data_IF_162917602226
#
_entry.id   IF_162917602226
#
_cell.length_a   1.000
_cell.length_b   1.000
_cell.length_c   1.000
_cell.angle_alpha   90.00
_cell.angle_beta   90.00
_cell.angle_gamma   90.00
#
_symmetry.space_group_name_H-M   'P 1'
#
loop_
_entity.id
_entity.type
_entity.pdbx_description
1 polymer ?
#
# COMPACT_ATOMS: atom_id res chain seq x y z
N UNK A 1 -36.57 1.05 -48.29
CA UNK A 1 -35.28 1.78 -47.64
C UNK A 1 -35.74 1.96 -46.18
N UNK A 2 -36.71 1.38 -45.28
CA UNK A 2 -37.57 1.36 -44.60
C UNK A 2 -36.88 0.39 -43.42
N UNK A 3 -36.48 -0.70 -43.69
CA UNK A 3 -36.53 -2.02 -43.61
C UNK A 3 -35.08 -2.04 -42.15
N UNK A 4 -34.19 -1.61 -42.79
CA UNK A 4 -32.75 -2.32 -42.89
C UNK A 4 -32.12 -0.98 -40.89
N UNK A 5 -33.06 -0.19 -40.52
CA UNK A 5 -33.25 0.94 -39.26
C UNK A 5 -33.91 -0.34 -37.96
N UNK A 6 -34.90 -0.97 -38.23
CA UNK A 6 -35.29 -1.92 -37.07
C UNK A 6 -34.71 -2.80 -36.86
N UNK A 7 -34.00 -3.72 -37.75
CA UNK A 7 -33.08 -4.58 -37.74
C UNK A 7 -31.72 -4.36 -36.36
N UNK A 8 -31.10 -3.05 -36.82
CA UNK A 8 -30.39 -2.62 -35.90
C UNK A 8 -30.85 -2.62 -34.46
N UNK A 9 -31.84 -1.80 -34.03
CA UNK A 9 -32.55 -1.39 -32.80
C UNK A 9 -32.75 -3.17 -32.40
N UNK A 10 -33.43 -4.03 -32.68
CA UNK A 10 -33.58 -5.08 -31.96
C UNK A 10 -32.39 -6.22 -31.54
N UNK A 11 -31.80 -5.26 -32.18
CA UNK A 11 -30.35 -6.25 -31.66
C UNK A 11 -29.61 -6.03 -30.44
N UNK A 12 -29.99 -4.57 -29.75
CA UNK A 12 -29.69 -4.41 -28.59
C UNK A 12 -30.11 -4.29 -27.69
N UNK A 13 -31.54 -5.13 -27.60
CA UNK A 13 -32.32 -5.30 -26.89
C UNK A 13 -32.16 -7.33 -25.93
N UNK A 14 -31.37 -7.50 -26.45
CA UNK A 14 -30.77 -9.33 -26.56
C UNK A 14 -30.03 -9.19 -25.23
N UNK A 15 -29.47 -8.45 -24.90
CA UNK A 15 -27.84 -7.95 -23.37
C UNK A 15 -29.56 -7.39 -21.73
N UNK A 16 -29.06 -8.32 -21.19
CA UNK A 16 -29.65 -8.59 -19.66
C UNK A 16 -29.73 -6.96 -19.37
N UNK A 17 -30.71 -6.44 -19.01
CA UNK A 17 -30.60 -4.80 -18.28
C UNK A 17 -30.01 -4.40 -17.30
N UNK A 18 -28.64 -3.70 -17.80
CA UNK A 18 -27.28 -2.87 -17.08
C UNK A 18 -28.33 -2.27 -15.61
N UNK A 19 -27.39 -3.02 -14.56
CA UNK A 19 -27.84 -2.57 -13.00
C UNK A 19 -27.94 -0.85 -13.04
N UNK A 20 -28.03 0.08 -13.21
CA UNK A 20 -28.48 1.71 -12.81
C UNK A 20 -27.29 1.40 -11.85
N UNK A 21 -26.31 2.49 -11.57
CA UNK A 21 -25.41 2.23 -10.70
C UNK A 21 -25.27 3.96 -10.20
N UNK A 22 -25.35 4.29 -9.06
CA UNK A 22 -25.37 5.77 -8.98
C UNK A 22 -23.46 6.11 -8.88
N UNK A 23 -23.13 6.79 -9.73
CA UNK A 23 -22.05 7.43 -9.87
C UNK A 23 -21.18 8.23 -8.28
N UNK A 24 -22.31 8.72 -8.05
CA UNK A 24 -21.92 9.47 -6.90
C UNK A 24 -21.09 9.03 -5.30
N UNK A 25 -22.06 7.86 -5.40
CA UNK A 25 -21.84 6.76 -3.96
C UNK A 25 -20.50 6.13 -4.36
N UNK A 26 -20.38 5.60 -5.85
CA UNK A 26 -18.99 5.27 -6.31
C UNK A 26 -18.06 6.28 -6.15
N UNK A 27 -18.32 7.19 -6.83
CA UNK A 27 -16.90 8.33 -6.74
C UNK A 27 -16.67 8.80 -4.93
N UNK A 28 -17.80 8.55 -3.93
CA UNK A 28 -16.93 8.76 -2.56
C UNK A 28 -16.45 7.78 -2.16
N UNK A 29 -17.07 6.51 -2.33
CA UNK A 29 -16.34 5.42 -1.93
C UNK A 29 -14.78 5.14 -2.19
N UNK A 30 -14.36 5.60 -3.85
CA UNK A 30 -13.20 5.31 -4.01
C UNK A 30 -12.30 6.26 -3.87
N UNK A 31 -13.10 7.41 -3.43
CA UNK A 31 -12.19 8.90 -2.72
C UNK A 31 -11.94 8.78 -1.00
N UNK A 32 -12.80 7.67 -0.55
CA UNK A 32 -12.13 7.61 0.38
C UNK A 32 -10.65 6.35 0.78
N UNK A 33 -11.09 5.52 0.08
CA UNK A 33 -9.90 4.85 -0.33
C UNK A 33 -10.33 3.30 -0.30
N UNK A 34 -11.87 2.74 -0.61
CA UNK A 34 -12.62 1.74 -0.54
C UNK A 34 -12.18 0.58 -1.62
N UNK A 35 -11.54 -0.51 -1.53
CA UNK A 35 -11.35 -1.25 -2.35
C UNK A 35 -12.57 -1.87 -2.96
N UNK A 36 -12.02 -2.17 -4.49
CA UNK A 36 -13.25 -2.42 -5.46
C UNK A 36 -13.69 -3.99 -4.82
N UNK A 37 -14.24 -4.69 -4.31
CA UNK A 37 -14.61 -5.89 -3.43
C UNK A 37 -15.55 -5.20 -2.63
N UNK A 38 -14.65 -4.23 -2.04
CA UNK A 38 -15.73 -3.55 -0.73
C UNK A 38 -16.85 -2.62 -1.66
N UNK A 39 -16.37 -1.78 -2.73
CA UNK A 39 -17.44 -0.81 -2.88
C UNK A 39 -18.50 -2.39 -3.75
N UNK A 40 -17.87 -3.33 -4.21
CA UNK A 40 -19.02 -3.84 -4.99
C UNK A 40 -19.92 -5.15 -4.24
N UNK A 41 -19.71 -4.99 -3.30
CA UNK A 41 -20.98 -5.50 -1.60
C UNK A 41 -21.46 -4.54 -1.09
N UNK A 42 -20.79 -3.27 -1.23
CA UNK A 42 -22.25 -1.87 -1.41
C UNK A 42 -22.78 -1.87 -1.80
N UNK A 43 -22.31 -1.90 -3.30
CA UNK A 43 -22.94 -1.54 -4.44
C UNK A 43 -23.90 -2.46 -4.81
N UNK A 44 -23.42 -3.95 -4.72
CA UNK A 44 -24.22 -5.40 -5.36
C UNK A 44 -24.04 -5.59 -6.78
N UNK A 45 -22.58 -5.22 -7.04
CA UNK A 45 -22.15 -5.35 -7.96
C UNK A 45 -20.59 -6.20 -8.43
N UNK A 46 -20.53 -6.97 -9.25
CA UNK A 46 -19.20 -7.57 -8.78
C UNK A 46 -17.56 -6.57 -9.12
N UNK A 47 -16.40 -6.63 -8.29
CA UNK A 47 -15.54 -6.39 -8.45
C UNK A 47 -15.23 -5.87 -10.11
N UNK A 48 -15.06 -7.20 -10.90
CA UNK A 48 -14.58 -7.40 -12.35
C UNK A 48 -15.67 -6.37 -13.09
N UNK A 49 -16.75 -6.26 -12.98
CA UNK A 49 -17.97 -5.54 -13.67
C UNK A 49 -17.51 -3.73 -13.45
N UNK A 50 -17.17 -3.55 -12.22
CA UNK A 50 -17.07 -2.25 -11.39
C UNK A 50 -15.41 -1.60 -12.52
N UNK A 51 -14.81 -2.71 -12.36
CA UNK A 51 -13.68 -2.45 -13.11
C UNK A 51 -13.54 -2.56 -14.89
N UNK A 52 -14.30 -2.67 -15.35
CA UNK A 52 -14.24 -2.58 -16.92
C UNK A 52 -15.29 -1.87 -17.02
N UNK A 53 -16.48 -1.07 -16.16
CA UNK A 53 -17.02 -0.39 -16.78
C UNK A 53 -16.45 1.43 -15.73
N UNK A 54 -16.35 1.34 -15.28
CA UNK A 54 -15.90 2.11 -14.11
C UNK A 54 -14.41 2.61 -13.43
N UNK A 55 -13.44 1.77 -14.22
CA UNK A 55 -12.05 2.15 -14.07
C UNK A 55 -11.39 3.26 -14.06
N UNK A 56 -11.78 4.42 -15.09
CA UNK A 56 -11.38 6.00 -15.06
C UNK A 56 -11.88 6.50 -14.15
N UNK A 57 -13.15 6.23 -13.37
CA UNK A 57 -13.63 7.15 -12.70
C UNK A 57 -13.41 6.76 -11.27
N UNK A 58 -13.37 5.20 -11.13
CA UNK A 58 -12.66 5.26 -9.31
C UNK A 58 -11.26 5.78 -9.19
N UNK A 59 -10.34 5.78 -10.37
CA UNK A 59 -8.56 6.04 -10.27
C UNK A 59 -8.83 7.22 -10.31
N UNK A 60 -9.50 7.66 -11.31
CA UNK A 60 -9.70 9.90 -10.54
C UNK A 60 -10.03 9.81 -9.48
N UNK A 61 -10.81 9.24 -8.69
CA UNK A 61 -11.84 9.53 -7.81
C UNK A 61 -10.49 9.24 -6.29
N UNK A 62 -9.95 8.04 -6.46
CA UNK A 62 -9.02 7.77 -5.58
C UNK A 62 -7.76 8.32 -5.65
N UNK A 63 -7.59 9.11 -6.70
CA UNK A 63 -6.39 10.37 -6.59
C UNK A 63 -6.45 11.37 -6.14
N UNK A 64 -8.09 12.25 -6.40
CA UNK A 64 -8.49 13.28 -5.94
C UNK A 64 -8.69 13.00 -4.43
N UNK A 65 -8.89 11.50 -3.68
CA UNK A 65 -8.50 11.31 -2.47
C UNK A 65 -7.23 11.36 -1.58
N UNK A 66 -6.39 11.12 -2.24
CA UNK A 66 -5.29 11.02 -1.85
C UNK A 66 -4.54 12.24 -1.77
N UNK A 67 -4.82 13.22 -3.22
CA UNK A 67 -4.41 14.86 -3.09
C UNK A 67 -5.09 15.37 -1.76
N UNK A 68 -6.37 15.25 -1.24
CA UNK A 68 -7.17 15.73 -0.09
C UNK A 68 -6.33 15.15 1.24
N UNK A 69 -6.08 14.35 1.49
CA UNK A 69 -5.27 13.43 2.73
C UNK A 69 -4.14 14.16 2.74
N UNK A 70 -3.10 14.21 1.42
CA UNK A 70 -1.86 15.08 1.45
C UNK A 70 -1.86 16.59 1.83
N UNK A 71 -2.91 17.35 1.24
CA UNK A 71 -3.44 18.73 1.20
C UNK A 71 -3.78 18.81 3.31
N UNK A 72 -4.63 18.05 3.77
CA UNK A 72 -4.58 18.46 5.30
C UNK A 72 -3.58 17.82 5.90
N UNK A 73 -2.40 17.08 5.61
CA UNK A 73 -1.71 16.60 6.29
C UNK A 73 -0.60 17.24 6.20
N UNK A 74 -0.60 18.55 5.10
CA UNK A 74 0.81 19.68 5.11
C UNK A 74 -0.07 20.71 5.73
N UNK A 75 -1.08 20.71 5.63
CA UNK A 75 -2.21 22.46 6.77
C UNK A 75 -1.92 21.74 8.60
N UNK A 76 -2.05 20.75 8.45
CA UNK A 76 -1.82 20.19 9.69
C UNK A 76 0.32 20.44 10.09
N UNK A 77 0.46 19.76 9.27
CA UNK A 77 2.26 20.18 9.70
C UNK A 77 2.34 21.82 9.85
N UNK A 78 1.68 22.67 9.05
CA UNK A 78 2.01 24.11 9.24
C UNK A 78 1.72 24.47 10.19
N UNK A 79 1.05 23.88 10.60
CA UNK A 79 0.18 24.56 12.28
C UNK A 79 0.87 24.35 13.49
N UNK A 80 1.79 23.72 13.45
CA UNK A 80 3.11 23.41 14.58
C UNK A 80 3.05 21.54 15.19
N UNK A 81 2.84 20.68 14.04
CA UNK A 81 2.49 19.50 14.38
C UNK A 81 4.09 18.73 14.11
N UNK A 82 5.19 18.81 14.79
CA UNK A 82 6.70 18.28 14.72
C UNK A 82 6.29 16.55 13.81
N UNK A 83 5.86 15.80 14.13
CA UNK A 83 5.33 14.35 13.56
C UNK A 83 5.25 14.32 12.80
N UNK A 84 4.30 15.41 12.19
CA UNK A 84 3.78 15.29 10.67
C UNK A 84 4.79 16.13 10.29
N UNK A 85 5.66 17.09 10.25
CA UNK A 85 6.77 17.60 10.18
C UNK A 85 7.87 16.98 9.58
N UNK A 86 8.05 16.35 10.43
CA UNK A 86 9.09 14.70 10.53
C UNK A 86 8.86 13.87 9.32
N UNK A 87 7.55 13.59 9.53
CA UNK A 87 7.35 12.14 8.45
C UNK A 87 7.44 12.74 7.17
N UNK A 88 6.67 13.84 6.80
CA UNK A 88 6.82 15.10 5.69
C UNK A 88 8.14 15.27 5.12
N UNK A 89 9.23 15.51 6.18
CA UNK A 89 10.48 15.68 5.52
C UNK A 89 11.31 14.43 5.12
N UNK A 90 10.95 13.39 5.85
CA UNK A 90 11.35 11.93 5.32
C UNK A 90 10.74 11.88 3.93
N UNK A 91 9.87 11.56 3.86
CA UNK A 91 8.91 11.45 2.17
C UNK A 91 9.42 12.55 1.22
N UNK A 92 9.20 13.25 1.31
CA UNK A 92 9.71 14.64 0.73
C UNK A 92 11.03 14.67 0.54
N UNK A 93 11.77 14.89 1.45
CA UNK A 93 12.98 15.87 1.31
C UNK A 93 14.25 14.63 1.44
N UNK A 94 13.26 13.29 1.19
CA UNK A 94 15.04 11.89 1.79
C UNK A 94 15.23 12.11 2.52
N UNK A 95 14.83 12.61 4.25
CA UNK A 95 15.54 12.51 4.85
C UNK A 95 15.33 11.13 5.43
N UNK A 96 16.55 10.41 5.96
CA UNK A 96 16.38 9.08 6.74
C UNK A 96 16.77 9.08 7.82
N UNK A 97 16.72 8.74 8.91
CA UNK A 97 17.16 8.41 9.99
C UNK A 97 17.97 7.13 9.95
N UNK A 98 19.49 7.65 9.87
CA UNK A 98 20.64 6.57 10.13
C UNK A 98 20.85 6.01 11.57
N UNK A 99 19.88 5.00 10.98
CA UNK A 99 19.69 3.81 12.47
C UNK A 99 21.32 3.46 12.41
N UNK A 100 22.23 3.50 13.51
CA UNK A 100 23.57 3.01 12.98
C UNK A 100 23.19 2.02 14.01
N UNK A 101 23.06 0.88 13.25
CA UNK A 101 22.43 -0.65 13.70
C UNK A 101 24.13 -1.01 14.37
N UNK A 102 24.64 -0.76 15.67
CA UNK A 102 25.78 -1.17 16.07
C UNK A 102 25.57 -2.59 16.75
N UNK A 103 25.16 -3.30 16.03
CA UNK A 103 25.05 -4.82 16.62
C UNK A 103 25.94 -5.53 15.39
N UNK A 104 26.97 -4.91 15.91
CA UNK A 104 28.81 -5.88 15.39
C UNK A 104 28.49 -6.72 16.52
N UNK A 105 28.15 -7.42 15.78
CA UNK A 105 28.24 -9.27 16.91
C UNK A 105 29.65 -9.51 16.32
N UNK A 106 30.39 -9.19 16.80
CA UNK A 106 32.12 -8.99 16.86
C UNK A 106 31.84 -10.51 17.51
N UNK A 107 32.54 -12.13 17.14
CA UNK A 107 32.35 -12.88 17.35
C UNK A 107 33.71 -12.60 18.45
N UNK A 108 33.37 -13.23 19.80
CA UNK A 108 34.22 -12.88 20.80
C UNK A 108 35.26 -14.50 20.63
N UNK A 109 36.51 -13.70 19.60
CA UNK A 109 37.53 -15.12 19.65
C UNK A 109 38.39 -15.20 20.83
N UNK A 110 38.60 -14.55 21.76
CA UNK A 110 39.27 -14.44 23.29
C UNK A 110 39.00 -15.13 24.36
N UNK A 111 37.25 -15.87 24.28
CA UNK A 111 37.33 -17.20 24.87
C UNK A 111 37.57 -18.61 24.59
N UNK A 112 38.06 -18.92 23.27
CA UNK A 112 38.00 -19.61 22.76
C UNK A 112 39.76 -19.63 22.93
N UNK A 113 40.83 -18.81 22.51
CA UNK A 113 42.10 -18.70 22.66
C UNK A 113 42.42 -19.25 24.41
N UNK A 114 41.97 -18.77 25.36
CA UNK A 114 41.90 -18.74 26.46
C UNK A 114 41.61 -20.61 27.08
N UNK A 115 40.44 -21.11 26.58
CA UNK A 115 40.47 -22.40 26.96
C UNK A 115 41.40 -23.36 26.16
N UNK A 116 41.94 -23.20 25.45
CA UNK A 116 43.28 -23.60 24.90
C UNK A 116 44.29 -23.87 24.99
N UNK A 117 44.38 -22.66 25.59
CA UNK A 117 46.04 -22.82 26.88
C UNK A 117 46.12 -23.01 27.47
N UNK A 118 45.13 -23.22 28.78
CA UNK A 118 44.25 -23.99 29.46
C UNK A 118 44.82 -25.68 29.39
N UNK A 119 44.20 -26.03 28.24
CA UNK A 119 44.40 -27.67 28.07
C UNK A 119 45.54 -27.82 27.73
N UNK A 120 46.65 -27.12 27.16
CA UNK A 120 47.98 -27.42 27.14
C UNK A 120 48.47 -27.39 28.56
N UNK A 121 48.42 -26.49 29.28
CA UNK A 121 49.07 -26.87 30.14
C UNK A 121 48.92 -28.13 31.05
N UNK A 122 47.52 -28.33 31.11
CA UNK A 122 47.39 -29.42 31.35
C UNK A 122 47.80 -30.97 31.32
N UNK A 123 48.16 -30.81 29.62
CA UNK A 123 48.79 -31.86 29.25
C UNK A 123 50.14 -32.12 29.51
N UNK A 124 50.87 -30.89 29.75
CA UNK A 124 52.30 -30.68 30.30
C UNK A 124 52.53 -31.76 31.72
N UNK A 125 51.62 -31.61 32.43
CA UNK A 125 51.47 -32.41 33.68
C UNK A 125 51.62 -33.91 33.85
N UNK A 126 51.13 -34.34 32.90
CA UNK A 126 51.07 -35.96 32.63
C UNK A 126 52.47 -36.65 32.09
N UNK A 127 53.13 -36.55 31.90
CA UNK A 127 54.45 -36.96 31.45
C UNK A 127 55.65 -36.96 32.65
N UNK A 128 55.60 -37.27 33.75
CA UNK A 128 56.66 -37.41 34.98
C UNK A 128 56.56 -38.88 35.60
#
# INVERSE_FOLDING_TARGET
>A
MKSDINKAEKKKQMCRPQKSIDEKVLANLSQIGCTQEEIGSIVGISARTLQRRFADLLEVNKNKGKASLRKRMYEKAMKGNDKLLIRLSKQYLNMSDRIHNTNTTEPLPLIIEAKAEEVKDLNGKEKR
#
